data_IF_502835307788
#
_entry.id   IF_502835307788
#
_cell.length_a   1.000
_cell.length_b   1.000
_cell.length_c   1.000
_cell.angle_alpha   90.00
_cell.angle_beta   90.00
_cell.angle_gamma   90.00
#
_symmetry.space_group_name_H-M   'P 1'
#
loop_
_entity.id
_entity.type
_entity.pdbx_description
1 polymer ?
#
# COMPACT_ATOMS: atom_id res chain seq x y z
N UNK A 1 0.25 -33.52 -9.02
CA UNK A 1 0.38 -32.45 -7.69
C UNK A 1 1.17 -31.17 -8.08
N UNK A 2 2.57 -31.40 -8.76
CA UNK A 2 3.29 -30.61 -8.58
C UNK A 2 3.62 -29.16 -9.48
N UNK A 3 2.51 -29.00 -10.81
CA UNK A 3 3.27 -28.20 -11.93
C UNK A 3 2.03 -27.30 -11.27
N UNK A 4 1.22 -26.70 -10.53
CA UNK A 4 0.39 -25.23 -9.94
C UNK A 4 1.33 -24.57 -9.23
N UNK A 5 2.58 -25.15 -8.43
CA UNK A 5 2.64 -24.46 -7.23
C UNK A 5 3.92 -23.33 -7.93
N UNK A 6 4.39 -23.29 -9.18
CA UNK A 6 5.19 -22.17 -9.67
C UNK A 6 4.24 -21.26 -10.45
N UNK A 7 3.13 -21.17 -10.79
CA UNK A 7 2.34 -19.82 -11.07
C UNK A 7 1.64 -19.25 -9.85
N UNK A 8 1.23 -20.54 -8.90
CA UNK A 8 0.88 -19.93 -7.36
C UNK A 8 1.64 -18.94 -6.96
N UNK A 9 3.11 -19.53 -6.67
CA UNK A 9 4.51 -18.90 -5.85
C UNK A 9 4.36 -17.53 -6.63
N UNK A 10 4.64 -17.65 -8.58
CA UNK A 10 4.64 -16.11 -8.93
C UNK A 10 3.30 -15.12 -8.45
N UNK A 11 2.36 -15.79 -8.35
CA UNK A 11 0.84 -14.42 -7.69
C UNK A 11 0.98 -14.68 -6.22
N UNK A 12 1.59 -15.54 -5.42
CA UNK A 12 1.70 -14.94 -4.33
C UNK A 12 3.20 -13.56 -3.94
N UNK A 13 4.20 -13.94 -4.84
CA UNK A 13 5.42 -12.89 -4.75
C UNK A 13 4.88 -11.68 -5.19
N UNK A 14 4.25 -11.48 -6.45
CA UNK A 14 3.40 -10.57 -7.15
C UNK A 14 2.56 -9.73 -5.88
N UNK A 15 1.28 -10.28 -5.28
CA UNK A 15 0.73 -9.92 -4.41
C UNK A 15 1.50 -9.68 -2.86
N UNK A 16 2.38 -10.16 -2.74
CA UNK A 16 2.89 -9.51 -1.32
C UNK A 16 4.24 -8.34 -1.88
N UNK A 17 4.57 -8.38 -3.02
CA UNK A 17 5.19 -7.01 -3.76
C UNK A 17 4.28 -5.55 -3.66
N UNK A 18 2.90 -6.23 -4.20
CA UNK A 18 1.78 -5.11 -4.24
C UNK A 18 1.81 -4.45 -2.44
N UNK A 19 1.58 -5.69 -2.03
CA UNK A 19 0.85 -5.12 -0.70
C UNK A 19 2.35 -4.27 0.29
N UNK A 20 3.48 -4.90 0.29
CA UNK A 20 4.07 -4.24 0.99
C UNK A 20 4.19 -2.76 0.17
N UNK A 21 4.63 -2.25 -1.05
CA UNK A 21 4.12 -0.97 -2.20
C UNK A 21 3.09 -0.46 -0.90
N UNK A 22 2.04 -0.71 -1.11
CA UNK A 22 0.71 -0.55 -0.60
C UNK A 22 0.87 0.32 1.07
N UNK A 23 1.87 -0.88 1.66
CA UNK A 23 1.70 -0.46 3.05
C UNK A 23 2.83 0.62 3.47
N UNK A 24 4.16 0.58 2.31
CA UNK A 24 5.29 1.66 2.49
C UNK A 24 4.19 3.24 1.56
N UNK A 25 3.42 2.40 0.97
CA UNK A 25 2.66 4.50 0.26
C UNK A 25 1.74 5.12 1.27
N UNK A 26 1.05 3.95 2.16
CA UNK A 26 0.35 4.61 3.15
C UNK A 26 1.10 4.99 4.68
N UNK A 27 2.27 4.43 4.72
CA UNK A 27 3.28 4.92 5.99
C UNK A 27 4.04 6.65 5.15
N UNK A 28 4.68 6.20 4.15
CA UNK A 28 5.38 7.32 3.83
C UNK A 28 4.83 8.67 3.34
N UNK A 29 3.36 8.89 2.57
CA UNK A 29 2.71 9.66 2.33
C UNK A 29 2.38 10.30 3.17
N UNK A 30 2.12 10.23 4.69
CA UNK A 30 1.61 11.03 5.69
C UNK A 30 3.03 11.01 6.26
N UNK A 31 4.18 10.44 6.38
CA UNK A 31 5.33 11.02 6.98
C UNK A 31 5.44 12.08 6.10
N UNK A 32 5.75 11.98 4.86
CA UNK A 32 6.53 13.87 3.97
C UNK A 32 5.54 13.99 4.18
N UNK A 33 4.07 14.12 4.42
CA UNK A 33 3.02 15.32 3.99
C UNK A 33 3.15 16.30 5.22
N UNK A 34 3.33 15.05 6.85
CA UNK A 34 3.79 15.83 7.89
C UNK A 34 4.48 16.79 7.87
N UNK A 35 5.87 16.64 7.36
CA UNK A 35 7.04 16.93 7.50
C UNK A 35 6.81 18.35 6.62
N UNK A 36 6.01 18.05 5.65
CA UNK A 36 5.74 19.24 4.76
C UNK A 36 4.56 19.90 5.51
N UNK A 37 4.25 20.28 6.77
CA UNK A 37 3.10 21.14 7.06
C UNK A 37 1.99 20.64 6.68
N UNK A 38 1.58 19.74 5.80
CA UNK A 38 -0.10 19.84 5.85
C UNK A 38 -0.60 18.89 6.86
N UNK A 39 -2.18 19.93 7.13
CA UNK A 39 -3.00 19.78 8.21
C UNK A 39 -3.25 18.03 8.46
N UNK A 40 -3.27 17.97 9.70
CA UNK A 40 -3.91 16.39 9.94
C UNK A 40 -5.18 15.93 9.64
N UNK A 41 -6.42 16.83 9.41
CA UNK A 41 -7.86 16.57 8.17
C UNK A 41 -7.71 16.43 6.85
N UNK A 42 -6.58 16.94 6.27
CA UNK A 42 -5.95 16.30 5.08
C UNK A 42 -5.53 15.36 4.43
N UNK A 43 -4.22 15.28 5.37
CA UNK A 43 -3.45 13.92 5.43
C UNK A 43 -4.68 12.75 6.04
N UNK A 44 -5.65 12.79 6.76
CA UNK A 44 -6.82 11.96 7.36
C UNK A 44 -7.65 11.83 5.78
N UNK A 45 -8.08 13.04 5.26
CA UNK A 45 -8.57 12.41 4.15
C UNK A 45 -8.23 11.80 2.91
N UNK A 46 -7.02 12.14 2.51
CA UNK A 46 -6.14 11.52 1.69
C UNK A 46 -5.72 9.99 2.11
N UNK A 47 -5.43 9.61 2.96
CA UNK A 47 -5.90 8.43 3.24
C UNK A 47 -6.66 7.41 3.53
N UNK A 48 -7.92 7.94 3.81
CA UNK A 48 -9.15 7.27 4.11
C UNK A 48 -9.58 7.39 2.73
N UNK A 49 -9.36 8.28 1.53
CA UNK A 49 -9.86 7.94 0.14
C UNK A 49 -10.23 6.87 -0.55
N UNK A 50 -8.55 6.24 -0.03
CA UNK A 50 -8.18 5.32 -0.35
C UNK A 50 -9.13 4.00 -0.55
N UNK A 51 -9.94 3.83 0.68
CA UNK A 51 -10.89 3.07 1.21
C UNK A 51 -12.54 3.34 0.62
N UNK A 52 -12.60 4.62 -0.23
CA UNK A 52 -13.66 5.22 -0.65
C UNK A 52 -14.04 4.07 -2.21
N UNK A 53 -13.09 3.64 -2.83
CA UNK A 53 -13.49 2.69 -3.81
C UNK A 53 -13.95 1.45 -3.92
#
# INVERSE_FOLDING_TARGET
>A
MAPHLRPIASLLLAVALLLAGNGLQFTLLPLRGTAEGMGTLALGLIGSAYYVG
#
